data_IF_663494605404
#
_entry.id   IF_663494605404
#
_cell.length_a   1.000
_cell.length_b   1.000
_cell.length_c   1.000
_cell.angle_alpha   90.00
_cell.angle_beta   90.00
_cell.angle_gamma   90.00
#
_symmetry.space_group_name_H-M   'P 1'
#
loop_
_entity.id
_entity.type
_entity.pdbx_description
1 polymer ?
#
# COMPACT_ATOMS: atom_id res chain seq x y z
N UNK A 1 2.55 4.07 3.93
CA UNK A 1 2.04 4.87 2.74
C UNK A 1 0.92 5.37 3.47
N UNK A 2 1.13 6.27 3.33
CA UNK A 2 -0.25 7.71 3.54
C UNK A 2 -0.96 7.75 2.43
N UNK A 3 -2.90 7.14 2.64
CA UNK A 3 -3.18 6.50 1.41
C UNK A 3 -3.57 7.59 0.20
N UNK A 4 -3.89 9.32 1.13
CA UNK A 4 -4.55 10.07 0.34
C UNK A 4 -3.02 10.80 -0.15
N UNK A 5 -1.97 10.97 0.19
CA UNK A 5 -0.99 11.26 -0.84
C UNK A 5 -0.76 10.36 -1.65
N UNK A 6 -0.65 9.26 -1.94
CA UNK A 6 -0.59 7.73 -2.35
C UNK A 6 -1.17 7.83 -3.75
N UNK A 7 -2.24 7.88 -3.56
CA UNK A 7 -3.39 7.89 -4.53
C UNK A 7 -2.96 8.94 -5.31
N UNK A 8 -2.59 10.46 -4.78
CA UNK A 8 -2.54 11.94 -5.82
C UNK A 8 -1.16 11.20 -6.15
N UNK A 9 -0.50 11.56 -5.50
CA UNK A 9 0.99 10.80 -6.19
C UNK A 9 0.39 10.11 -7.78
N UNK A 10 -0.03 8.94 -7.30
CA UNK A 10 -0.34 8.14 -8.44
C UNK A 10 -1.48 8.13 -9.56
N UNK A 11 -1.95 9.71 -8.95
CA UNK A 11 -3.18 10.38 -9.82
C UNK A 11 -4.15 9.25 -10.50
N UNK A 12 -4.80 8.52 -9.08
CA UNK A 12 -5.47 7.75 -9.65
C UNK A 12 -6.81 8.26 -9.52
N UNK A 13 -8.11 7.53 -10.79
CA UNK A 13 -8.94 7.93 -10.74
C UNK A 13 -9.86 7.95 -9.69
N UNK A 14 -11.04 8.45 -9.29
CA UNK A 14 -11.84 8.62 -8.49
C UNK A 14 -12.82 7.03 -8.26
N UNK A 15 -13.17 6.07 -9.22
CA UNK A 15 -13.79 5.13 -9.41
C UNK A 15 -12.80 4.22 -8.51
N UNK A 16 -11.63 3.94 -8.88
CA UNK A 16 -10.39 3.20 -8.70
C UNK A 16 -10.05 3.90 -6.91
N UNK A 17 -9.90 4.89 -6.64
CA UNK A 17 -9.89 5.15 -5.16
C UNK A 17 -10.79 4.36 -4.37
N UNK A 18 -12.17 4.52 -4.97
CA UNK A 18 -13.76 4.05 -4.49
C UNK A 18 -13.30 2.41 -4.49
N UNK A 19 -12.74 1.89 -5.70
CA UNK A 19 -13.12 0.48 -5.49
C UNK A 19 -11.76 -0.06 -4.54
N UNK A 20 -10.40 0.84 -4.53
CA UNK A 20 -9.62 0.07 -3.57
C UNK A 20 -9.46 0.37 -2.66
N UNK A 21 -10.72 1.23 -1.97
CA UNK A 21 -11.05 1.40 -0.30
C UNK A 21 -12.13 0.03 -0.31
N UNK A 22 -12.72 -0.13 -0.90
CA UNK A 22 -14.09 -1.51 -0.92
C UNK A 22 -13.14 -2.73 -1.19
N UNK A 23 -11.79 -2.96 -1.95
CA UNK A 23 -10.42 -3.56 -1.79
C UNK A 23 -10.73 -3.80 -0.56
N UNK A 24 -9.54 -3.02 0.27
CA UNK A 24 -9.10 -2.92 1.54
C UNK A 24 -9.90 -3.15 2.63
N UNK A 25 -11.35 -2.88 2.36
CA UNK A 25 -12.21 -3.38 3.83
C UNK A 25 -12.59 -4.80 3.31
N UNK A 26 -12.56 -5.28 1.98
CA UNK A 26 -12.84 -6.70 2.10
C UNK A 26 -12.00 -7.52 2.51
N UNK A 27 -10.48 -7.34 2.37
CA UNK A 27 -9.80 -7.69 2.59
C UNK A 27 -9.19 -8.84 3.98
N UNK A 28 -8.80 -9.62 3.58
CA UNK A 28 -8.95 -11.41 5.22
C UNK A 28 -7.94 -10.56 6.48
N UNK A 29 -8.24 -10.56 7.24
CA UNK A 29 -7.28 -10.26 8.74
C UNK A 29 -6.16 -10.28 8.12
N UNK A 30 -5.98 -11.53 8.59
CA UNK A 30 -3.92 -11.67 8.07
C UNK A 30 -3.67 -10.89 6.81
N UNK A 31 -4.21 -10.48 5.67
CA UNK A 31 -3.57 -9.33 4.47
C UNK A 31 -4.03 -8.05 5.13
N UNK A 32 -5.12 -7.47 5.85
CA UNK A 32 -5.30 -6.38 7.10
C UNK A 32 -3.75 -6.22 8.35
N UNK A 33 -3.68 -7.32 9.05
CA UNK A 33 -2.43 -7.48 9.40
C UNK A 33 -0.94 -7.06 9.15
N UNK A 34 -0.57 -8.07 8.13
CA UNK A 34 0.17 -8.02 7.47
C UNK A 34 0.86 -6.89 6.96
N UNK A 35 -0.26 -5.79 6.42
CA UNK A 35 -0.05 -4.52 5.33
C UNK A 35 -0.13 -3.44 6.27
N UNK A 36 -0.65 -3.96 7.53
CA UNK A 36 -0.85 -2.88 8.54
C UNK A 36 -2.05 -1.74 7.95
N UNK A 37 -3.31 -2.28 7.23
CA UNK A 37 -4.28 -1.67 6.98
C UNK A 37 -4.57 -1.01 8.03
N UNK A 38 -4.96 0.73 7.63
CA UNK A 38 -5.78 1.49 8.91
C UNK A 38 -7.22 1.96 7.98
N UNK A 39 -7.99 2.14 9.47
CA UNK A 39 -9.68 2.68 8.70
C UNK A 39 -9.17 4.29 7.63
N UNK A 40 -8.24 4.83 7.55
CA UNK A 40 -8.03 6.14 6.06
C UNK A 40 -7.84 5.22 5.17
N UNK A 41 -7.28 4.20 5.29
CA UNK A 41 -6.84 3.22 3.86
C UNK A 41 -5.20 3.47 3.44
N UNK A 42 -4.39 3.68 4.57
CA UNK A 42 -3.17 3.79 4.47
C UNK A 42 -2.58 2.60 4.94
N UNK A 43 -1.39 1.97 4.44
CA UNK A 43 -0.81 0.84 4.74
C UNK A 43 0.73 0.92 4.42
N UNK A 44 1.26 -0.40 4.92
CA UNK A 44 3.01 -0.59 5.28
C UNK A 44 3.04 -1.32 3.89
N UNK A 45 4.70 -1.13 2.76
CA UNK A 45 4.39 -1.99 1.80
C UNK A 45 6.15 -2.75 2.52
N UNK A 46 6.32 -3.93 1.82
CA UNK A 46 7.74 -4.24 1.58
C UNK A 46 8.95 -3.71 0.92
N UNK A 47 9.56 -3.18 1.60
CA UNK A 47 10.75 -2.30 1.31
C UNK A 47 12.07 -3.04 1.45
N UNK A 48 12.77 -3.68 0.68
CA UNK A 48 14.12 -4.21 0.31
C UNK A 48 15.69 -3.55 0.10
N UNK A 49 16.17 -2.96 0.46
CA UNK A 49 17.79 -2.69 0.33
C UNK A 49 18.79 -3.98 -0.36
N UNK A 50 19.43 -3.83 -1.25
CA UNK A 50 20.26 -4.69 -1.79
C UNK A 50 21.22 -3.93 -2.12
N UNK A 51 22.84 -3.91 -1.50
CA UNK A 51 23.56 -3.75 -1.62
C UNK A 51 24.60 -4.33 -2.33
N UNK A 52 25.40 -4.03 -3.52
CA UNK A 52 26.67 -5.07 -3.80
C UNK A 52 27.65 -4.41 -4.48
N UNK A 53 28.64 -5.38 -3.95
CA UNK A 53 30.52 -5.59 -3.96
C UNK A 53 30.75 -5.96 -5.12
N UNK A 54 31.62 -5.48 -5.86
CA UNK A 54 32.46 -6.75 -7.27
C UNK A 54 33.12 -7.55 -6.17
N UNK A 55 33.03 -8.67 -6.88
CA UNK A 55 34.07 -9.67 -6.23
C UNK A 55 35.26 -9.56 -6.72
N UNK A 56 36.11 -9.47 -5.45
CA UNK A 56 37.69 -9.32 -5.85
C UNK A 56 38.20 -10.50 -6.64
#
# INVERSE_FOLDING_TARGET
>A
LEFRSWVTRMRTPAPLVEAIRLYQASAPVEVKRYFELQDDGSFSSDTIMLEAHKAV
#
